data_IF_776899330480
#
_entry.id   IF_776899330480
#
_cell.length_a   1.000
_cell.length_b   1.000
_cell.length_c   1.000
_cell.angle_alpha   90.00
_cell.angle_beta   90.00
_cell.angle_gamma   90.00
#
_symmetry.space_group_name_H-M   'P 1'
#
loop_
_entity.id
_entity.type
_entity.pdbx_description
1 polymer ?
#
# COMPACT_ATOMS: atom_id res chain seq x y z
N UNK A 1 -10.71 3.99 -6.85
CA UNK A 1 -11.76 4.16 -7.86
C UNK A 1 -12.80 5.31 -8.16
N UNK A 2 -12.63 6.36 -7.67
CA UNK A 2 -13.09 7.48 -7.58
C UNK A 2 -13.99 7.99 -8.85
N UNK A 3 -13.37 8.28 -10.17
CA UNK A 3 -14.26 8.13 -11.53
C UNK A 3 -14.14 6.72 -12.54
N UNK A 4 -15.04 6.72 -13.59
CA UNK A 4 -14.90 5.90 -14.38
C UNK A 4 -13.67 5.19 -15.10
N UNK A 5 -12.99 6.19 -15.05
CA UNK A 5 -11.77 6.26 -15.99
C UNK A 5 -10.49 5.41 -15.02
N UNK A 6 -10.58 5.88 -13.82
CA UNK A 6 -9.75 5.15 -12.97
C UNK A 6 -9.91 3.79 -12.52
N UNK A 7 -11.28 3.38 -12.49
CA UNK A 7 -12.22 2.48 -12.49
C UNK A 7 -11.97 1.46 -13.29
N UNK A 8 -11.70 1.64 -15.07
CA UNK A 8 -11.44 1.22 -16.07
C UNK A 8 -9.89 0.71 -16.22
N UNK A 9 -8.56 1.98 -16.15
CA UNK A 9 -7.82 1.42 -15.63
C UNK A 9 -7.25 0.43 -14.44
N UNK A 10 -7.98 0.29 -13.22
CA UNK A 10 -7.78 -0.48 -12.50
C UNK A 10 -8.40 -1.90 -12.29
N UNK A 11 -9.23 -2.03 -13.59
CA UNK A 11 -9.60 -3.48 -14.03
C UNK A 11 -8.64 -3.79 -15.27
N UNK A 12 -8.32 -3.51 -15.80
CA UNK A 12 -6.97 -3.45 -16.93
C UNK A 12 -6.22 -3.93 -16.26
N UNK A 13 -5.45 -3.23 -15.32
CA UNK A 13 -3.83 -3.25 -14.81
C UNK A 13 -4.31 -4.53 -13.83
N UNK A 14 -5.49 -4.97 -13.48
CA UNK A 14 -5.69 -6.14 -12.53
C UNK A 14 -5.53 -7.49 -13.57
N UNK A 15 -6.42 -7.45 -14.82
CA UNK A 15 -6.21 -8.17 -15.59
C UNK A 15 -4.97 -8.75 -16.03
N UNK A 16 -3.91 -7.54 -16.35
CA UNK A 16 -2.59 -7.92 -16.24
C UNK A 16 -1.42 -8.38 -15.54
N UNK A 17 -1.61 -8.18 -14.13
CA UNK A 17 -1.14 -8.74 -13.30
C UNK A 17 -1.60 -10.53 -13.12
N UNK A 18 -2.68 -10.34 -12.74
CA UNK A 18 -3.86 -11.53 -12.26
C UNK A 18 -2.56 -12.77 -12.72
N UNK A 19 -2.02 -13.16 -14.06
CA UNK A 19 -0.65 -14.50 -13.95
C UNK A 19 -0.40 -14.35 -13.05
N UNK A 20 0.77 -13.32 -12.63
CA UNK A 20 1.77 -13.44 -12.05
C UNK A 20 1.18 -13.04 -10.50
N UNK A 21 0.28 -12.72 -10.09
CA UNK A 21 -0.85 -12.89 -8.89
C UNK A 21 -0.33 -14.60 -8.29
N UNK A 22 -1.10 -15.32 -9.81
CA UNK A 22 -1.59 -16.76 -9.10
C UNK A 22 0.25 -17.31 -9.13
N UNK A 23 0.63 -17.09 -9.62
CA UNK A 23 2.05 -17.91 -9.87
C UNK A 23 3.09 -17.66 -9.53
N UNK A 24 2.81 -16.89 -8.29
CA UNK A 24 3.70 -15.98 -6.78
C UNK A 24 2.76 -17.03 -5.90
N UNK A 25 3.53 -16.51 -4.76
CA UNK A 25 3.26 -16.96 -3.31
C UNK A 25 2.05 -16.31 -3.17
N UNK A 26 1.03 -16.98 -2.31
CA UNK A 26 -0.46 -16.33 -2.11
C UNK A 26 -0.28 -15.80 -1.01
N UNK A 27 -1.53 -14.41 -0.40
CA UNK A 27 -1.48 -13.85 0.50
C UNK A 27 -1.72 -14.80 1.84
N UNK A 28 -2.23 -16.07 1.86
CA UNK A 28 -2.85 -16.96 2.47
C UNK A 28 -1.27 -17.61 2.85
N UNK A 29 -0.71 -17.73 2.03
CA UNK A 29 0.53 -18.58 2.50
C UNK A 29 1.76 -17.57 3.45
N UNK A 30 1.81 -16.40 2.43
CA UNK A 30 2.10 -15.06 3.51
C UNK A 30 1.98 -15.14 5.06
N UNK A 31 0.69 -15.29 5.15
CA UNK A 31 -0.14 -14.70 7.04
C UNK A 31 0.41 -16.35 7.76
N UNK A 32 -0.14 -17.43 6.68
CA UNK A 32 0.15 -18.47 7.41
C UNK A 32 2.00 -19.11 7.88
N UNK A 33 2.52 -18.39 7.08
CA UNK A 33 4.03 -18.37 7.70
C UNK A 33 4.56 -17.55 8.67
N UNK A 34 3.93 -16.15 8.42
CA UNK A 34 4.03 -14.86 9.06
C UNK A 34 3.70 -14.67 10.41
N UNK A 35 2.44 -15.15 10.32
CA UNK A 35 1.27 -15.05 11.90
C UNK A 35 2.23 -15.09 12.91
N UNK A 36 2.51 -14.13 14.11
CA UNK A 36 2.61 -14.56 15.41
C UNK A 36 4.39 -15.05 15.63
N UNK A 37 5.24 -14.16 14.28
CA UNK A 37 6.09 -14.46 14.54
C UNK A 37 7.42 -13.12 15.04
N UNK A 38 6.45 -12.39 15.13
CA UNK A 38 7.29 -10.86 15.97
C UNK A 38 5.96 -10.17 16.43
N UNK A 39 6.29 -10.00 17.34
CA UNK A 39 5.18 -8.82 18.89
C UNK A 39 5.29 -7.72 18.45
N UNK A 40 6.16 -7.08 17.64
CA UNK A 40 6.23 -5.73 16.92
C UNK A 40 6.30 -5.59 15.43
N UNK A 41 5.79 -4.23 15.33
CA UNK A 41 6.00 -4.00 13.77
C UNK A 41 6.19 -2.03 13.57
N UNK A 42 6.89 -2.68 12.68
CA UNK A 42 7.48 -0.68 12.25
C UNK A 42 7.04 -1.01 11.04
N UNK A 43 6.27 0.66 10.76
CA UNK A 43 5.56 1.22 9.85
C UNK A 43 6.08 2.31 9.34
N UNK A 44 7.26 2.02 8.30
CA UNK A 44 8.24 3.00 7.75
C UNK A 44 7.10 3.68 6.40
N UNK A 45 6.69 4.86 6.82
CA UNK A 45 6.30 6.08 5.69
C UNK A 45 7.58 7.28 5.24
N UNK A 46 6.53 7.98 4.17
CA UNK A 46 7.96 8.63 3.48
C UNK A 46 7.72 9.66 4.01
N UNK A 47 7.36 10.16 5.01
CA UNK A 47 6.84 11.91 6.19
C UNK A 47 8.64 12.23 6.26
N UNK A 48 8.65 13.67 6.18
CA UNK A 48 9.87 13.92 6.43
C UNK A 48 10.71 14.05 7.43
N UNK A 49 10.02 13.78 8.45
CA UNK A 49 10.34 12.67 10.45
C UNK A 49 11.41 11.69 9.63
N UNK A 50 11.23 11.48 8.71
CA UNK A 50 11.72 9.56 8.53
C UNK A 50 12.94 9.37 8.30
N UNK A 51 13.94 10.75 7.86
CA UNK A 51 15.39 10.98 8.26
C UNK A 51 15.67 10.48 9.12
N UNK A 52 15.82 11.56 10.20
CA UNK A 52 15.91 11.56 11.98
C UNK A 52 15.69 9.79 12.71
N UNK A 53 14.65 9.41 12.12
CA UNK A 53 14.52 7.86 12.61
C UNK A 53 15.45 6.67 11.65
N UNK A 54 16.08 6.83 10.85
CA UNK A 54 17.00 5.72 10.19
C UNK A 54 18.24 5.59 10.91
N UNK A 55 18.98 6.31 11.70
CA UNK A 55 20.02 5.51 12.11
C UNK A 55 19.73 5.16 13.63
N UNK A 56 18.36 4.86 14.44
CA UNK A 56 17.60 4.16 14.89
C UNK A 56 17.45 2.88 14.55
N UNK A 57 16.71 3.15 13.57
CA UNK A 57 15.84 2.19 12.40
C UNK A 57 17.39 0.90 12.06
N UNK A 58 18.17 1.32 12.18
CA UNK A 58 19.00 0.36 11.65
C UNK A 58 19.31 -0.17 12.26
N UNK A 59 19.74 0.27 13.43
CA UNK A 59 20.27 -0.11 14.79
C UNK A 59 19.30 -1.41 15.52
N UNK A 60 17.84 -1.50 14.88
CA UNK A 60 17.04 -2.41 15.68
C UNK A 60 16.37 -3.48 14.58
N UNK A 61 16.83 -3.14 13.46
CA UNK A 61 16.26 -3.50 12.19
C UNK A 61 16.32 -5.20 12.58
N UNK A 62 16.30 -5.71 13.15
CA UNK A 62 16.77 -7.16 13.79
C UNK A 62 15.80 -7.88 14.29
N UNK A 63 15.27 -6.43 15.37
CA UNK A 63 14.50 -7.24 16.18
C UNK A 63 12.39 -6.32 16.09
N UNK A 64 12.09 -6.27 15.15
CA UNK A 64 11.11 -6.04 14.75
C UNK A 64 10.62 -6.59 12.83
N UNK A 65 9.47 -6.47 12.61
CA UNK A 65 8.85 -6.41 11.28
C UNK A 65 8.80 -5.11 10.71
N UNK A 66 9.70 -5.20 9.79
CA UNK A 66 9.62 -3.20 9.12
C UNK A 66 9.00 -3.68 7.69
N UNK A 67 7.73 -2.67 7.83
CA UNK A 67 7.07 -2.73 6.43
C UNK A 67 7.59 -1.36 6.07
N UNK A 68 7.89 -0.97 4.66
CA UNK A 68 8.15 0.30 3.97
C UNK A 68 7.26 0.18 3.33
N UNK A 69 6.60 1.47 3.09
CA UNK A 69 5.75 1.92 1.52
C UNK A 69 7.27 2.07 0.46
N UNK A 70 6.35 1.55 -0.75
CA UNK A 70 7.45 1.96 -1.84
C UNK A 70 8.00 3.21 -1.67
N UNK A 71 7.43 4.20 -1.59
CA UNK A 71 8.33 5.19 -1.59
C UNK A 71 9.83 5.44 -1.04
N UNK A 72 9.18 4.48 0.60
CA UNK A 72 10.67 4.92 1.48
C UNK A 72 11.74 4.13 0.94
N UNK A 73 11.27 2.95 -0.07
CA UNK A 73 12.33 1.72 -0.29
C UNK A 73 12.94 2.24 -0.85
N UNK A 74 13.78 3.41 -1.83
CA UNK A 74 14.44 3.61 -2.20
C UNK A 74 15.84 4.53 -0.80
N UNK A 75 14.88 5.02 -0.02
CA UNK A 75 15.98 5.79 1.39
C UNK A 75 16.53 4.84 1.93
N UNK A 76 15.39 3.32 2.35
CA UNK A 76 16.01 2.21 3.09
C UNK A 76 17.34 2.04 2.82
N UNK A 77 17.11 1.54 0.75
CA UNK A 77 17.79 0.90 0.56
C UNK A 77 19.10 2.06 0.49
N UNK A 78 19.64 3.18 -0.30
CA UNK A 78 20.63 4.51 0.39
C UNK A 78 20.85 4.13 1.55
N UNK A 79 20.43 3.83 2.78
CA UNK A 79 20.86 3.77 4.16
C UNK A 79 21.33 2.06 4.50
N UNK A 80 21.34 1.36 3.70
CA UNK A 80 21.82 0.08 4.22
C UNK A 80 20.33 -0.55 4.85
N UNK A 81 19.21 -0.21 5.41
CA UNK A 81 18.33 -0.43 5.57
C UNK A 81 17.05 -1.70 5.52
N UNK A 82 17.76 -2.66 5.36
CA UNK A 82 16.70 -4.17 4.70
C UNK A 82 15.13 -4.18 5.43
N UNK A 83 13.99 -3.53 4.58
CA UNK A 83 12.64 -3.76 5.10
C UNK A 83 12.34 -5.36 5.40
N UNK A 84 11.13 -6.08 5.55
CA UNK A 84 10.85 -7.66 5.58
C UNK A 84 9.93 -7.12 4.56
N UNK A 85 9.56 -6.20 4.65
CA UNK A 85 8.32 -5.98 3.37
C UNK A 85 8.32 -4.89 2.95
N UNK A 86 8.01 -4.30 1.54
CA UNK A 86 7.77 -3.54 0.98
C UNK A 86 6.24 -3.79 -0.05
N UNK A 87 5.48 -2.13 0.34
CA UNK A 87 4.23 -2.65 0.19
C UNK A 87 3.97 -0.87 -0.91
N UNK A 88 3.32 -1.52 -1.92
CA UNK A 88 2.69 -0.70 -3.04
C UNK A 88 0.95 -1.22 -2.92
N UNK A 89 0.64 0.20 -3.01
CA UNK A 89 -1.03 0.07 -2.91
C UNK A 89 -1.34 1.53 -4.10
N UNK A 90 -0.96 1.88 -4.54
CA UNK A 90 -1.34 2.59 -5.86
C UNK A 90 -0.49 2.12 -7.25
N UNK A 91 -1.43 2.97 -8.48
CA UNK A 91 -1.59 2.44 -9.55
C UNK A 91 -0.81 3.28 -10.71
N UNK A 92 -0.46 3.90 -10.38
CA UNK A 92 0.30 5.31 -11.21
C UNK A 92 1.40 5.06 -12.11
N UNK A 93 2.23 5.43 -12.97
CA UNK A 93 3.36 4.86 -13.62
C UNK A 93 4.15 5.55 -12.52
N UNK A 94 4.36 6.76 -12.28
CA UNK A 94 5.01 7.64 -11.24
C UNK A 94 5.38 6.35 -9.82
N UNK A 95 4.26 6.03 -9.51
CA UNK A 95 5.34 5.50 -8.32
C UNK A 95 5.55 3.55 -8.40
N UNK A 96 5.47 3.31 -10.09
CA UNK A 96 5.93 2.45 -10.55
C UNK A 96 7.96 2.33 -10.55
N UNK A 97 7.95 3.33 -10.41
CA UNK A 97 9.36 3.75 -10.73
C UNK A 97 10.05 3.74 -9.56
N UNK A 98 9.38 3.59 -8.22
CA UNK A 98 10.26 3.28 -7.35
C UNK A 98 10.96 2.06 -6.62
N UNK A 99 10.13 1.26 -8.10
CA UNK A 99 10.84 -0.16 -7.91
C UNK A 99 12.09 -0.18 -9.31
N UNK A 100 12.21 0.88 -10.17
CA UNK A 100 13.22 0.50 -11.09
C UNK A 100 14.38 1.26 -10.58
N UNK A 101 14.76 0.20 -9.87
CA UNK A 101 16.36 0.54 -8.97
C UNK A 101 16.73 -1.37 -9.16
N UNK A 102 17.96 -1.25 -9.66
CA UNK A 102 18.55 -2.53 -9.12
C UNK A 102 19.42 -3.15 -8.15
N UNK A 103 18.97 -3.11 -6.87
CA UNK A 103 19.98 -2.75 -5.24
C UNK A 103 20.23 -4.30 -5.25
N UNK A 104 20.25 -5.21 -5.93
CA UNK A 104 21.16 -6.54 -6.29
C UNK A 104 20.59 -7.38 -4.78
N UNK A 105 21.87 -8.09 -4.41
CA UNK A 105 21.66 -8.70 -3.18
C UNK A 105 21.05 -8.14 -1.61
N UNK A 106 20.96 -6.81 -1.53
CA UNK A 106 20.13 -5.75 -0.99
C UNK A 106 18.44 -6.17 -0.95
N UNK A 107 18.29 -6.64 -1.89
CA UNK A 107 16.32 -7.49 -2.37
C UNK A 107 16.38 -8.46 -1.81
N UNK A 108 17.09 -9.48 -2.03
CA UNK A 108 17.46 -10.82 -1.48
C UNK A 108 16.17 -10.78 0.12
N UNK A 109 15.09 -12.22 0.20
CA UNK A 109 14.47 -12.21 1.86
C UNK A 109 13.25 -11.35 1.31
N UNK A 110 13.48 -10.13 0.87
CA UNK A 110 12.60 -8.85 0.93
C UNK A 110 11.25 -9.25 0.29
N UNK A 111 9.96 -9.19 0.80
CA UNK A 111 9.13 -9.62 -0.03
C UNK A 111 8.15 -7.95 -0.48
N UNK A 112 8.00 -7.97 -1.65
CA UNK A 112 7.24 -6.93 -2.24
C UNK A 112 5.79 -7.19 -2.13
N UNK A 113 4.85 -6.63 -1.62
CA UNK A 113 3.56 -6.99 -1.28
C UNK A 113 2.65 -5.81 -2.30
N UNK A 114 2.46 -5.91 -3.06
CA UNK A 114 1.99 -5.31 -4.01
C UNK A 114 0.24 -5.47 -4.19
N UNK A 115 -0.83 -4.60 -4.51
CA UNK A 115 -1.77 -4.20 -4.75
C UNK A 115 -1.87 -5.02 -5.92
N UNK A 116 -3.20 -5.27 -6.59
CA UNK A 116 -3.26 -6.24 -8.02
C UNK A 116 -3.25 -5.34 -8.64
N UNK A 117 -3.83 -3.90 -8.32
CA UNK A 117 -4.62 -2.76 -9.58
C UNK A 117 -3.09 -2.11 -9.88
N UNK A 118 -1.70 -2.44 -9.36
CA UNK A 118 -0.35 -1.97 -9.46
C UNK A 118 -0.32 -1.53 -10.69
N UNK A 119 0.60 -0.40 -11.21
CA UNK A 119 0.79 -0.22 -12.65
C UNK A 119 1.66 -1.44 -13.33
N UNK A 120 1.48 -2.22 -14.05
CA UNK A 120 2.29 -3.42 -14.73
C UNK A 120 3.56 -3.16 -14.93
N UNK A 121 4.44 -1.64 -15.07
CA UNK A 121 5.75 -1.54 -14.75
C UNK A 121 6.34 -2.18 -13.20
N UNK A 122 5.26 -2.00 -12.75
CA UNK A 122 5.75 -2.05 -11.29
C UNK A 122 6.19 -3.88 -11.24
N UNK A 123 5.41 -4.80 -11.54
CA UNK A 123 5.46 -6.16 -11.66
C UNK A 123 6.92 -6.97 -12.65
N UNK A 124 6.85 -5.79 -13.01
CA UNK A 124 7.88 -5.67 -14.28
C UNK A 124 9.55 -5.92 -13.74
N UNK A 125 9.11 -4.51 -13.14
CA UNK A 125 10.58 -4.13 -12.48
C UNK A 125 11.14 -5.08 -10.98
N UNK A 126 10.00 -5.56 -10.62
CA UNK A 126 10.11 -6.66 -9.42
C UNK A 126 10.16 -8.47 -10.15
N UNK A 127 10.37 -8.63 -11.46
CA UNK A 127 10.48 -9.64 -11.54
C UNK A 127 11.82 -10.40 -11.59
N UNK A 128 11.63 -11.74 -10.45
CA UNK A 128 12.53 -12.45 -10.20
C UNK A 128 12.73 -12.06 -8.71
N UNK A 129 12.00 -11.44 -8.07
CA UNK A 129 11.85 -11.01 -6.38
C UNK A 129 10.85 -11.37 -6.09
N UNK A 130 11.12 -11.72 -4.28
CA UNK A 130 9.70 -12.28 -3.54
C UNK A 130 8.86 -11.12 -3.50
N UNK A 131 7.52 -11.89 -4.30
CA UNK A 131 6.49 -10.58 -4.84
C UNK A 131 5.18 -11.79 -4.36
N UNK A 132 4.51 -10.64 -3.87
CA UNK A 132 3.34 -11.00 -3.06
C UNK A 132 2.20 -10.21 -3.91
N UNK A 133 1.35 -10.84 -4.44
CA UNK A 133 0.32 -9.45 -4.79
C UNK A 133 -1.29 -9.97 -4.75
N UNK A 134 -2.15 -9.14 -3.55
CA UNK A 134 -2.74 -9.00 -2.82
C UNK A 134 -3.91 -8.26 -3.95
N UNK A 135 -5.44 -8.83 -3.44
CA UNK A 135 -6.29 -8.32 -4.04
C UNK A 135 -6.71 -6.59 -3.42
N UNK A 136 -6.78 -6.02 -4.69
CA UNK A 136 -7.78 -4.79 -3.67
C UNK A 136 -9.47 -5.08 -3.48
N UNK A 137 -10.02 -4.44 -2.38
CA UNK A 137 -11.65 -4.42 -2.32
C UNK A 137 -12.21 -3.61 -3.62
N UNK A 138 -12.75 -4.12 -4.60
CA UNK A 138 -13.21 -3.36 -6.04
C UNK A 138 -14.43 -4.76 -6.51
N UNK A 139 -15.07 -4.23 -7.13
CA UNK A 139 -16.12 -5.22 -7.91
C UNK A 139 -15.63 -6.34 -8.46
N UNK A 140 -14.59 -6.04 -9.39
CA UNK A 140 -14.17 -7.04 -10.62
C UNK A 140 -12.87 -7.86 -9.68
N UNK A 141 -12.23 -7.32 -8.54
CA UNK A 141 -11.56 -8.94 -8.01
C UNK A 141 -12.59 -9.52 -7.39
N UNK A 142 -13.33 -8.88 -6.65
CA UNK A 142 -14.61 -9.42 -6.14
C UNK A 142 -15.11 -10.73 -6.84
N UNK A 143 -15.69 -10.29 -8.39
CA UNK A 143 -15.94 -11.17 -9.45
C UNK A 143 -14.90 -12.20 -9.50
N UNK A 144 -13.89 -11.67 -9.79
CA UNK A 144 -12.99 -12.96 -10.16
C UNK A 144 -13.03 -14.14 -8.97
N UNK A 145 -13.25 -13.71 -8.03
CA UNK A 145 -13.30 -14.35 -6.43
C UNK A 145 -11.90 -15.46 -6.08
N UNK A 146 -10.83 -14.92 -5.98
CA UNK A 146 -9.19 -15.74 -5.95
C UNK A 146 -8.91 -15.58 -4.40
N UNK A 147 -10.13 -16.44 -3.94
CA UNK A 147 -9.82 -16.19 -2.31
C UNK A 147 -8.68 -16.28 -1.99
N UNK A 148 -7.68 -17.38 -2.00
CA UNK A 148 -6.12 -17.66 -1.26
C UNK A 148 -5.39 -16.24 -1.60
N UNK A 149 -5.67 -15.25 -2.47
CA UNK A 149 -4.66 -13.93 -2.39
C UNK A 149 -4.84 -12.89 -1.67
N UNK A 150 -6.55 -12.81 -1.06
CA UNK A 150 -7.14 -12.24 0.08
C UNK A 150 -7.23 -10.55 -0.39
N UNK A 151 -7.75 -9.85 0.09
CA UNK A 151 -8.45 -8.52 0.00
C UNK A 151 -8.00 -7.69 0.96
N UNK A 152 -6.48 -7.74 0.81
CA UNK A 152 -5.53 -7.36 2.12
C UNK A 152 -4.91 -5.48 1.76
N UNK A 153 -4.91 -5.29 0.23
CA UNK A 153 -4.88 -4.10 -0.24
C UNK A 153 -6.04 -3.05 0.29
N UNK A 154 -6.60 -2.70 1.27
CA UNK A 154 -7.63 -2.11 1.95
C UNK A 154 -7.15 -0.34 1.87
N UNK A 155 -8.04 0.14 2.01
CA UNK A 155 -8.24 1.64 2.01
C UNK A 155 -7.21 2.46 1.26
N UNK A 156 -6.83 3.37 1.44
CA UNK A 156 -6.48 5.01 0.70
C UNK A 156 -4.88 4.81 0.32
N UNK A 157 -4.19 4.32 1.38
CA UNK A 157 -3.18 4.92 1.41
C UNK A 157 -1.84 3.16 2.17
N UNK A 158 -0.59 3.54 1.27
CA UNK A 158 0.29 2.10 2.20
C UNK A 158 0.45 2.28 3.73
N UNK A 159 0.30 3.00 3.96
CA UNK A 159 0.48 2.89 5.65
C UNK A 159 -1.05 2.34 5.89
N UNK A 160 -2.07 2.54 5.54
CA UNK A 160 -3.17 1.93 5.74
C UNK A 160 -3.43 -0.09 5.31
N UNK A 161 -3.11 0.07 4.14
CA UNK A 161 -2.44 -1.75 3.62
C UNK A 161 -1.36 -2.12 4.94
N UNK A 162 -0.66 -1.58 5.22
CA UNK A 162 0.33 -1.79 5.97
C UNK A 162 -0.06 -2.28 7.70
N UNK A 163 -0.64 -1.43 8.09
CA UNK A 163 -1.25 -1.01 9.30
C UNK A 163 -2.13 -2.82 9.18
N UNK A 164 -2.87 -2.88 8.35
CA UNK A 164 -3.66 -4.13 7.99
C UNK A 164 -3.36 -5.36 7.92
N UNK A 165 -2.07 -5.23 7.25
CA UNK A 165 -0.75 -6.51 7.63
C UNK A 165 -0.69 -6.83 8.83
N UNK A 166 -0.26 -5.87 9.39
CA UNK A 166 0.16 -5.90 10.62
C UNK A 166 -1.13 -6.55 12.06
N UNK A 167 -1.83 -5.99 11.63
CA UNK A 167 -2.99 -6.80 11.97
C UNK A 167 -3.13 -8.27 12.18
N UNK A 168 -3.08 -8.75 10.50
CA UNK A 168 -3.48 -10.12 10.14
C UNK A 168 -2.42 -10.97 10.69
N UNK A 169 -1.05 -10.14 10.80
CA UNK A 169 0.32 -10.83 11.09
C UNK A 169 0.11 -11.28 12.91
N UNK A 170 -1.07 -10.40 13.35
CA UNK A 170 -1.20 -11.14 15.06
C UNK A 170 0.16 -9.42 15.57
N UNK A 171 0.46 -8.81 15.15
CA UNK A 171 1.33 -8.10 15.55
C UNK A 171 0.77 -7.31 17.57
N UNK A 172 1.27 -7.33 18.21
CA UNK A 172 1.00 -7.21 19.41
C UNK A 172 1.21 -5.51 19.50
N UNK A 173 2.40 -5.10 18.87
CA UNK A 173 2.67 -3.01 18.99
C UNK A 173 3.01 -2.96 17.62
N UNK A 174 2.24 -1.98 17.11
CA UNK A 174 2.57 -1.28 15.55
C UNK A 174 3.33 0.17 15.87
N UNK A 175 4.52 0.36 14.98
CA UNK A 175 5.41 1.86 15.46
C UNK A 175 5.05 2.22 14.46
N UNK A 176 4.48 3.52 14.31
CA UNK A 176 4.98 4.59 13.29
C UNK A 176 6.37 5.52 13.07
N UNK A 177 6.91 5.51 12.08
CA UNK A 177 7.78 6.29 11.67
C UNK A 177 7.90 7.25 10.82
N UNK A 178 7.99 8.38 10.12
CA UNK A 178 7.93 8.64 8.88
C UNK A 178 6.29 9.32 8.48
N UNK A 179 5.64 8.77 9.32
CA UNK A 179 3.73 8.91 9.22
C UNK A 179 3.20 10.20 9.43
N UNK A 180 4.28 11.23 8.90
CA UNK A 180 3.99 12.90 9.65
C UNK A 180 2.46 13.48 9.17
N UNK A 181 1.59 12.95 8.04
CA UNK A 181 0.72 13.51 7.20
C UNK A 181 0.67 15.19 7.77
N UNK A 182 1.64 15.54 7.73
CA UNK A 182 2.05 16.75 7.78
C UNK A 182 3.29 17.45 7.12
N UNK A 183 3.07 19.07 6.86
CA UNK A 183 4.36 19.53 6.45
C UNK A 183 5.53 19.54 7.47
N UNK A 184 6.81 19.46 7.19
CA UNK A 184 8.09 20.15 7.88
C UNK A 184 7.80 21.49 8.14
N UNK A 185 8.50 22.22 8.80
CA UNK A 185 8.87 23.60 9.18
C UNK A 185 9.27 24.56 8.01
N UNK A 186 9.81 23.83 7.11
CA UNK A 186 10.94 24.38 6.35
C UNK A 186 9.81 24.00 4.70
N UNK A 187 8.66 23.79 5.17
CA UNK A 187 7.33 22.92 3.98
C UNK A 187 7.46 21.98 3.04
N UNK A 188 8.65 21.48 3.28
CA UNK A 188 8.70 20.21 2.61
C UNK A 188 7.74 18.91 2.70
N UNK A 189 7.20 18.19 1.90
CA UNK A 189 6.27 17.62 1.75
C UNK A 189 6.50 15.66 1.95
N UNK A 190 8.09 15.73 1.84
CA UNK A 190 9.12 14.43 2.13
C UNK A 190 10.14 14.66 2.30
N UNK A 191 11.14 13.81 2.72
CA UNK A 191 12.38 13.44 3.30
C UNK A 191 13.26 14.01 1.81
N UNK A 192 14.35 14.73 2.54
CA UNK A 192 15.81 15.06 1.10
C UNK A 192 15.66 13.99 0.07
N UNK A 193 16.26 12.71 0.45
CA UNK A 193 16.30 11.75 0.11
C UNK A 193 15.42 11.13 -0.81
N UNK A 194 14.17 11.38 -1.40
CA UNK A 194 13.32 11.25 -1.83
C UNK A 194 13.30 11.59 -3.31
N UNK A 195 12.76 10.37 -4.00
CA UNK A 195 13.48 10.55 -5.40
C UNK A 195 12.63 11.37 -6.29
N UNK A 196 11.44 11.84 -6.01
CA UNK A 196 10.82 12.96 -6.36
C UNK A 196 11.18 14.22 -5.90
N UNK A 197 11.86 14.34 -5.20
CA UNK A 197 12.18 15.38 -4.85
C UNK A 197 11.39 16.19 -3.20
N UNK A 198 11.54 16.55 -2.03
CA UNK A 198 11.14 16.86 -0.79
C UNK A 198 10.26 17.67 -0.83
N UNK A 199 10.02 18.32 -2.34
CA UNK A 199 8.69 19.28 -2.41
C UNK A 199 8.40 18.71 -3.46
N UNK A 200 7.72 17.67 -3.34
CA UNK A 200 6.89 16.81 -4.77
C UNK A 200 5.37 17.06 -4.24
N UNK A 201 4.75 17.28 -3.37
CA UNK A 201 3.31 17.64 -3.51
C UNK A 201 3.38 18.95 -2.44
N UNK A 202 4.52 19.62 -2.26
CA UNK A 202 4.19 20.91 -1.11
C UNK A 202 3.46 21.94 -1.05
N UNK A 203 2.94 22.29 -2.92
CA UNK A 203 2.04 23.26 -3.14
C UNK A 203 0.94 22.44 -4.15
N UNK A 204 0.72 21.31 -4.26
CA UNK A 204 0.16 20.57 -4.76
C UNK A 204 -1.50 20.66 -4.17
N UNK A 205 -2.02 21.21 -2.76
CA UNK A 205 -2.60 21.21 -2.16
C UNK A 205 -2.76 22.71 -1.84
N UNK A 206 -3.55 22.84 -1.48
CA UNK A 206 -4.28 24.18 0.08
C UNK A 206 -3.68 23.71 1.04
N UNK A 207 -3.15 24.34 1.70
CA UNK A 207 -2.66 24.33 3.27
C UNK A 207 -3.85 24.41 4.11
N UNK A 208 -4.18 23.96 4.94
CA UNK A 208 -4.74 23.93 6.02
C UNK A 208 -4.07 23.71 7.50
N UNK A 209 -4.01 23.74 8.60
CA UNK A 209 -3.95 23.28 10.19
C UNK A 209 -4.23 22.28 10.84
N UNK A 210 -3.28 21.24 11.37
CA UNK A 210 -4.17 20.35 12.35
C UNK A 210 -3.32 20.15 13.73
N UNK A 211 -3.64 20.04 14.67
CA UNK A 211 -2.86 19.08 15.75
C UNK A 211 -1.41 18.55 15.42
N UNK A 212 -0.63 19.40 16.02
CA UNK A 212 0.58 18.29 15.93
C UNK A 212 1.18 17.83 16.85
N UNK A 213 2.00 16.88 16.95
CA UNK A 213 2.21 15.75 17.54
C UNK A 213 2.78 16.16 19.15
N UNK A 214 2.24 16.22 20.15
CA UNK A 214 2.29 16.20 21.51
C UNK A 214 1.21 17.48 22.20
N UNK A 215 0.15 17.50 21.11
CA UNK A 215 -1.07 18.03 21.34
C UNK A 215 -0.91 19.83 22.26
N UNK A 216 0.30 20.64 21.07
CA UNK A 216 0.51 21.93 21.91
C UNK A 216 0.84 22.75 20.95
N UNK A 217 1.05 22.42 19.37
CA UNK A 217 1.03 23.44 18.42
C UNK A 217 -0.02 22.59 17.41
N UNK A 218 -0.03 23.76 16.62
CA UNK A 218 -0.70 22.97 14.72
C UNK A 218 0.46 23.43 14.27
N UNK A 219 0.20 22.43 13.18
CA UNK A 219 1.35 22.15 12.21
C UNK A 219 0.44 22.02 10.62
N UNK A 220 1.29 22.52 9.39
CA UNK A 220 0.57 22.42 7.90
C UNK A 220 -0.04 21.00 7.95
N UNK A 221 -0.55 20.70 6.68
CA UNK A 221 -1.40 19.82 6.54
C UNK A 221 -2.02 20.08 5.04
N UNK A 222 -2.58 18.84 4.87
CA UNK A 222 -4.28 19.04 3.50
C UNK A 222 -5.07 17.95 3.55
N UNK A 223 -6.09 18.68 3.17
CA UNK A 223 -7.21 17.54 2.98
C UNK A 223 -7.27 15.94 3.03
N UNK A 224 -6.30 15.55 1.91
CA UNK A 224 -5.96 14.56 2.24
C UNK A 224 -5.19 13.58 2.98
N UNK A 225 -4.08 13.95 3.03
CA UNK A 225 -3.03 13.35 4.61
C UNK A 225 -4.59 13.58 5.65
N UNK A 226 -5.23 14.72 6.32
CA UNK A 226 -6.23 14.43 6.79
C UNK A 226 -7.57 13.46 6.78
N UNK A 227 -7.66 12.97 5.74
CA UNK A 227 -8.78 11.94 4.92
C UNK A 227 -8.17 10.29 5.87
N UNK A 228 -6.56 10.53 5.44
CA UNK A 228 -5.74 8.96 5.96
C UNK A 228 -5.57 9.31 7.10
N UNK A 229 -5.65 9.85 7.86
CA UNK A 229 -5.09 10.14 9.25
C UNK A 229 -6.66 10.06 9.76
N UNK A 230 -7.81 10.40 9.45
CA UNK A 230 -8.59 9.54 10.17
C UNK A 230 -8.94 8.04 9.84
N UNK A 231 -8.85 7.89 8.77
CA UNK A 231 -8.84 6.10 8.27
C UNK A 231 -7.94 5.54 9.53
N UNK A 232 -6.79 5.86 9.29
CA UNK A 232 -5.77 5.53 10.07
C UNK A 232 -6.32 5.40 11.73
N UNK A 233 -6.83 6.04 12.63
CA UNK A 233 -7.58 6.60 13.73
C UNK A 233 -8.83 5.65 13.76
N UNK A 234 -9.38 5.39 12.79
CA UNK A 234 -10.32 4.48 12.46
C UNK A 234 -10.24 3.13 12.73
N UNK A 235 -9.01 2.33 11.39
CA UNK A 235 -8.64 1.50 12.15
C UNK A 235 -7.91 1.26 13.56
N UNK A 236 -7.12 1.95 14.09
CA UNK A 236 -6.48 1.86 15.51
C UNK A 236 -7.89 1.74 16.34
N UNK A 237 -9.01 2.07 16.61
CA UNK A 237 -9.82 2.30 17.21
C UNK A 237 -10.96 1.02 16.94
N UNK A 238 -11.04 0.20 15.67
CA UNK A 238 -11.52 -0.58 15.04
C UNK A 238 -10.66 -2.30 15.42
N UNK A 239 -9.73 -1.92 15.45
CA UNK A 239 -8.74 -2.88 15.46
C UNK A 239 -8.10 -3.22 16.97
N UNK A 240 -8.03 -2.68 17.84
CA UNK A 240 -7.70 -2.18 19.13
C UNK A 240 -6.32 -3.00 19.42
N UNK A 241 -5.23 -2.50 18.36
CA UNK A 241 -3.72 -3.02 18.72
C UNK A 241 -3.15 -1.78 19.10
N UNK A 242 -2.52 -1.91 20.09
CA UNK A 242 -1.26 -0.80 20.54
C UNK A 242 -0.66 -0.07 19.45
N UNK A 243 -0.71 1.16 19.18
CA UNK A 243 -0.33 1.58 18.40
C UNK A 243 0.80 3.10 18.81
N UNK A 244 1.98 3.24 18.35
CA UNK A 244 3.12 4.26 18.78
C UNK A 244 2.89 4.98 17.65
N UNK A 245 2.42 5.86 17.95
CA UNK A 245 3.24 7.45 17.06
C UNK A 245 4.23 7.78 17.25
N UNK A 246 5.42 7.64 16.41
CA UNK A 246 6.63 8.09 16.47
C UNK A 246 7.75 8.89 15.53
N UNK A 247 6.61 9.92 15.37
CA UNK A 247 6.77 10.78 13.98
C UNK A 247 6.68 12.20 14.78
N UNK A 248 7.83 12.32 15.66
CA UNK A 248 8.04 13.57 16.67
C UNK A 248 8.09 15.15 15.46
N UNK A 249 7.00 15.77 15.44
CA UNK A 249 6.97 16.71 13.91
C UNK A 249 6.00 16.44 13.11
N UNK A 250 5.33 15.52 13.07
CA UNK A 250 3.76 14.97 12.56
C UNK A 250 3.11 16.10 13.00
N UNK A 251 1.89 15.07 12.17
CA UNK A 251 0.30 15.82 12.80
C UNK A 251 0.37 14.20 14.24
N UNK A 252 -0.44 14.65 15.07
CA UNK A 252 -1.32 14.08 16.09
C UNK A 252 -1.84 13.13 15.55
N UNK A 253 -1.75 11.96 15.46
CA UNK A 253 -2.93 10.83 15.57
C UNK A 253 -3.73 9.98 16.45
N UNK A 254 -4.84 10.62 16.34
CA UNK A 254 -5.37 9.81 17.89
C UNK A 254 -6.08 8.27 17.66
N UNK A 255 -5.88 7.88 19.13
CA UNK A 255 -6.19 6.21 19.64
C UNK A 255 -4.58 6.05 19.37
N UNK A 256 -3.61 6.60 19.05
CA UNK A 256 -2.14 6.07 19.16
C UNK A 256 -1.54 6.67 20.41
N UNK A 257 -0.12 6.41 21.34
CA UNK A 257 0.66 6.51 22.25
C UNK A 257 1.67 6.88 21.58
N UNK A 258 1.62 8.10 21.78
CA UNK A 258 2.83 9.30 21.32
C UNK A 258 4.14 9.21 22.05
N UNK A 259 5.00 8.27 21.83
CA UNK A 259 6.29 8.21 21.96
C UNK A 259 7.48 8.71 21.36
N UNK A 260 8.77 8.77 21.71
CA UNK A 260 9.85 9.65 20.70
C UNK A 260 10.51 7.62 19.98
N UNK A 261 10.41 7.59 19.13
CA UNK A 261 10.90 6.52 18.66
C UNK A 261 11.84 5.41 19.40
N UNK A 262 13.48 6.57 20.13
CA UNK A 262 14.12 5.86 21.02
C UNK A 262 13.58 5.02 21.92
N UNK A 263 12.14 5.69 22.96
CA UNK A 263 11.37 4.93 23.66
C UNK A 263 11.30 3.75 22.93
N UNK A 264 10.55 3.62 21.99
CA UNK A 264 9.89 2.22 21.46
C UNK A 264 10.84 1.67 21.36
N UNK A 265 11.79 1.74 20.71
CA UNK A 265 12.73 0.73 20.58
C UNK A 265 13.88 0.01 22.05
N UNK A 266 13.49 0.75 23.01
CA UNK A 266 14.35 0.74 24.19
C UNK A 266 13.12 -0.42 24.65
N UNK A 267 12.28 -0.23 25.07
CA UNK A 267 10.59 -0.56 25.64
C UNK A 267 10.18 -1.82 24.73
N UNK A 268 10.05 -1.80 23.51
CA UNK A 268 9.28 -2.94 22.69
C UNK A 268 10.11 -3.96 22.19
N UNK A 269 11.57 -3.75 21.37
CA UNK A 269 12.60 -3.94 21.12
C UNK A 269 13.94 -5.27 21.79
N UNK A 270 13.05 -5.77 22.72
CA UNK A 270 14.25 -6.31 23.50
C UNK A 270 15.43 -7.62 22.81
N UNK A 271 14.34 -8.40 21.76
CA UNK A 271 14.77 -9.15 21.43
C UNK A 271 15.04 -9.13 19.91
N UNK A 272 16.04 -10.10 18.90
CA UNK A 272 16.51 -10.35 18.06
C UNK A 272 15.31 -11.29 16.96
N UNK A 273 14.48 -11.16 16.15
CA UNK A 273 14.09 -11.85 15.71
C UNK A 273 14.86 -13.19 14.49
N UNK A 274 14.42 -14.18 14.01
CA UNK A 274 15.13 -15.02 13.20
C UNK A 274 14.93 -14.27 11.99
N UNK A 275 15.79 -13.64 11.84
CA UNK A 275 16.05 -13.19 10.00
C UNK A 275 16.48 -13.78 9.14
N UNK A 276 16.68 -13.97 7.56
CA UNK A 276 15.09 -14.19 7.40
C UNK A 276 14.04 -14.80 7.46
N UNK A 277 12.97 -14.09 7.26
CA UNK A 277 11.40 -15.16 7.71
C UNK A 277 11.85 -16.41 6.50
N UNK A 278 11.07 -17.54 6.75
CA UNK A 278 11.29 -18.41 6.04
C UNK A 278 10.26 -18.30 4.66
N UNK A 279 11.41 -18.85 3.45
CA UNK A 279 10.23 -18.81 2.36
C UNK A 279 9.03 -18.65 1.93
N UNK A 280 8.97 -18.09 1.08
CA UNK A 280 7.27 -18.50 0.84
C UNK A 280 7.29 -19.28 -0.51
N UNK A 281 6.52 -20.03 -0.37
CA UNK A 281 6.16 -21.06 -1.73
C UNK A 281 4.84 -20.51 -2.54
N UNK A 282 5.16 -20.95 -4.22
CA UNK A 282 3.91 -20.57 -4.38
C UNK A 282 2.99 -21.89 -4.60
N UNK A 283 1.65 -21.87 -5.33
CA UNK A 283 0.57 -22.62 -5.22
C UNK A 283 1.63 -24.29 -5.99
N UNK A 284 1.02 -25.10 -6.01
CA UNK A 284 0.80 -26.10 -6.38
C UNK A 284 0.78 -25.76 -8.33
N UNK A 285 1.28 -26.35 -9.04
CA UNK A 285 1.18 -26.10 -10.83
C UNK A 285 -0.21 -26.01 -11.03
N UNK A 286 -0.50 -27.60 -10.42
CA UNK A 286 -1.94 -27.88 -11.03
C UNK A 286 -2.99 -26.97 -10.60
N UNK A 287 -2.51 -26.34 -9.67
CA UNK A 287 -3.70 -25.28 -8.65
C UNK A 287 -3.47 -24.12 -9.05
N UNK A 288 -2.20 -23.32 -9.69
CA UNK A 288 -2.19 -22.17 -10.62
C UNK A 288 -2.69 -22.71 -11.67
N UNK A 289 -3.09 -23.50 -12.73
CA UNK A 289 -3.51 -23.67 -13.85
C UNK A 289 -5.04 -23.69 -13.44
N UNK A 290 -5.47 -24.38 -12.63
CA UNK A 290 -7.21 -24.50 -12.25
C UNK A 290 -7.54 -22.62 -11.88
N UNK A 291 -6.48 -22.02 -11.47
CA UNK A 291 -6.78 -20.39 -11.21
C UNK A 291 -6.79 -19.67 -11.99
N UNK A 292 -5.90 -20.04 -13.11
CA UNK A 292 -5.43 -19.09 -14.23
C UNK A 292 -6.98 -19.36 -15.17
N UNK A 293 -7.12 -20.62 -15.21
CA UNK A 293 -8.40 -21.09 -16.14
C UNK A 293 -9.65 -20.78 -15.91
N UNK A 294 -10.11 -20.63 -14.40
CA UNK A 294 -11.27 -19.91 -13.62
C UNK A 294 -11.34 -18.67 -13.46
N UNK A 295 -9.92 -17.71 -13.68
CA UNK A 295 -9.92 -16.04 -13.96
C UNK A 295 -10.41 -16.20 -15.71
N UNK A 296 -9.80 -16.66 -16.44
CA UNK A 296 -9.55 -16.67 -17.83
C UNK A 296 -11.10 -16.65 -18.39
N UNK A 297 -11.59 -17.53 -17.99
CA UNK A 297 -13.21 -17.93 -18.32
C UNK A 297 -14.28 -16.74 -17.58
N UNK A 298 -13.85 -16.20 -16.34
CA UNK A 298 -14.62 -15.15 -16.14
C UNK A 298 -14.06 -13.75 -16.78
N UNK A 299 -12.86 -13.26 -16.93
CA UNK A 299 -12.63 -11.98 -17.77
C UNK A 299 -12.82 -12.26 -19.38
N UNK A 300 -13.17 -13.10 -20.06
CA UNK A 300 -13.77 -13.25 -20.99
C UNK A 300 -15.10 -13.29 -21.38
N UNK A 301 -15.94 -14.11 -20.14
CA UNK A 301 -17.36 -13.82 -19.84
C UNK A 301 -17.59 -12.18 -19.66
N UNK A 302 -16.65 -11.58 -19.06
CA UNK A 302 -16.70 -9.87 -18.76
C UNK A 302 -16.84 -9.03 -19.68
N UNK A 303 -16.00 -9.85 -20.74
CA UNK A 303 -15.48 -8.83 -22.23
C UNK A 303 -17.00 -8.90 -22.94
N UNK A 304 -17.38 -10.11 -22.60
CA UNK A 304 -18.80 -10.60 -23.34
C UNK A 304 -19.98 -10.05 -22.78
N UNK A 305 -19.65 -9.41 -21.89
CA UNK A 305 -20.89 -8.71 -21.21
C UNK A 305 -20.50 -7.58 -21.48
N UNK A 306 -19.36 -6.77 -21.70
CA UNK A 306 -19.42 -5.60 -22.01
C UNK A 306 -19.60 -4.94 -23.68
N UNK A 307 -19.15 -6.37 -24.47
CA UNK A 307 -19.47 -5.91 -25.91
C UNK A 307 -21.40 -6.05 -25.67
N UNK A 308 -22.02 -6.36 -25.33
CA UNK A 308 -23.73 -6.66 -25.49
C UNK A 308 -24.36 -5.81 -24.60
N UNK A 309 -23.73 -5.17 -23.95
CA UNK A 309 -24.11 -4.25 -23.11
C UNK A 309 -24.08 -2.36 -24.29
N UNK A 310 -22.84 -2.56 -24.56
CA UNK A 310 -22.25 -1.71 -25.36
C UNK A 310 -23.04 -1.35 -26.31
N UNK A 311 -23.47 -2.66 -27.10
CA UNK A 311 -24.61 -2.63 -28.27
C UNK A 311 -25.98 -2.23 -27.66
N UNK A 312 -26.49 -2.33 -26.35
CA UNK A 312 -27.65 -1.82 -25.90
C UNK A 312 -27.68 -0.71 -25.88
N UNK A 313 -27.04 -0.02 -25.44
CA UNK A 313 -26.63 1.24 -25.04
C UNK A 313 -26.07 2.30 -26.39
N UNK A 314 -26.03 1.61 -27.50
CA UNK A 314 -25.86 2.14 -28.89
C UNK A 314 -26.90 2.45 -29.31
N UNK A 315 -27.90 1.22 -29.50
CA UNK A 315 -29.31 1.41 -29.34
C UNK A 315 -30.01 2.39 -29.08
N UNK A 316 -29.92 2.43 -27.50
CA UNK A 316 -30.68 3.38 -26.85
C UNK A 316 -30.57 4.53 -27.23
N UNK A 317 -29.57 4.99 -27.41
CA UNK A 317 -28.67 6.42 -27.65
C UNK A 317 -29.22 6.78 -29.16
N UNK A 318 -29.36 5.79 -29.99
CA UNK A 318 -29.80 6.43 -31.55
C UNK A 318 -31.06 6.32 -31.21
N UNK A 319 -32.24 5.85 -30.56
CA UNK A 319 -33.41 5.86 -30.31
C UNK A 319 -33.83 7.32 -29.83
N UNK A 320 -33.01 7.60 -28.71
CA UNK A 320 -33.53 8.79 -27.68
C UNK A 320 -32.90 10.15 -29.11
N UNK A 321 -31.77 9.86 -29.27
CA UNK A 321 -31.04 11.41 -30.20
C UNK A 321 -32.28 11.56 -31.65
N UNK A 322 -32.43 10.32 -31.86
CA UNK A 322 -34.20 10.37 -33.03
C UNK A 322 -35.48 11.09 -32.50
N UNK A 323 -35.80 10.42 -31.32
CA UNK A 323 -36.72 10.76 -30.31
C UNK A 323 -36.70 12.90 -30.10
N UNK A 324 -35.49 12.97 -29.97
CA UNK A 324 -34.96 14.58 -29.55
C UNK A 324 -35.27 14.97 -30.84
N UNK A 325 -34.45 14.75 -31.65
CA UNK A 325 -34.42 15.72 -32.79
C UNK A 325 -35.89 15.72 -33.51
N UNK A 326 -36.78 15.14 -33.79
CA UNK A 326 -38.27 14.80 -34.20
C UNK A 326 -38.88 16.05 -32.85
N UNK A 327 -38.80 16.11 -31.82
CA UNK A 327 -39.32 17.39 -30.74
C UNK A 327 -38.74 18.80 -31.18
N UNK A 328 -37.74 18.96 -31.88
CA UNK A 328 -36.83 20.07 -31.69
C UNK A 328 -36.96 20.61 -33.05
N UNK A 329 -37.80 19.93 -33.60
CA UNK A 329 -37.57 20.47 -35.27
C UNK A 329 -38.79 21.06 -35.53
N UNK A 330 -40.21 21.19 -34.55
CA UNK A 330 -41.43 21.47 -34.18
C UNK A 330 -41.53 23.17 -33.66
#
# INVERSE_FOLDING_TARGET
GNDSTDTLQGIEQFVYNLPQMITHPSYKELLSKRKGISDTAIIVSTGPSLTKQLPLLKKYASKATIFCADSSYPILAKHGIKPDYVCMLERTEITAEFFNHDFGEFDKDIVFICAGVVHPKAIEYLKGRNLVITQKVLAFPYYINLKDFSYAAVEFSVAHMSYFLSVLLNHKNIIFIGQDLAYAENGNSHPDDYQNSANYESQMYKHILTEAYGGKKEIKTHEVWIFFKQILEAMIIKYHITTYNCTEGGARIEGTIEKPFLWACENLLDKDLNKPFEKLEPLSLNKQNEFLLKAYYKVCKSIEHCRDFSKILSNDFEKIQSVYLSLNEK
#
